data_IF_094869910582
#
_entry.id   IF_094869910582
#
_cell.length_a   1.000
_cell.length_b   1.000
_cell.length_c   1.000
_cell.angle_alpha   90.00
_cell.angle_beta   90.00
_cell.angle_gamma   90.00
#
_symmetry.space_group_name_H-M   'P 1'
#
loop_
_entity.id
_entity.type
_entity.pdbx_description
1 polymer ?
#
# COMPACT_ATOMS: atom_id res chain seq x y z
N UNK A 1 14.77 20.97 -4.58
CA UNK A 1 15.30 19.63 -5.29
C UNK A 1 16.59 19.79 -6.08
N UNK A 2 16.93 21.56 -6.55
CA UNK A 2 18.11 21.62 -7.37
C UNK A 2 19.84 21.42 -6.27
N UNK A 3 19.14 22.10 -5.10
CA UNK A 3 20.55 21.67 -4.39
C UNK A 3 21.24 20.38 -4.19
N UNK A 4 20.03 19.28 -4.48
CA UNK A 4 20.55 17.75 -4.24
C UNK A 4 20.88 17.13 -6.11
N UNK A 5 20.71 18.10 -7.16
CA UNK A 5 20.66 17.42 -8.44
C UNK A 5 19.31 16.91 -8.25
N UNK A 6 18.45 16.38 -8.07
CA UNK A 6 16.98 15.54 -8.53
C UNK A 6 16.46 16.34 -9.12
N UNK A 7 16.76 15.60 -10.55
CA UNK A 7 15.56 16.54 -12.10
C UNK A 7 14.20 16.11 -11.21
N UNK A 8 13.41 17.28 -11.20
CA UNK A 8 11.91 16.97 -10.93
C UNK A 8 11.37 17.02 -12.40
N UNK A 9 10.89 15.13 -12.76
CA UNK A 9 10.00 14.65 -13.54
C UNK A 9 8.92 14.85 -13.30
N UNK A 10 7.67 14.98 -14.40
CA UNK A 10 6.43 14.18 -14.38
C UNK A 10 5.76 13.01 -14.85
N UNK A 11 5.35 12.21 -14.45
CA UNK A 11 4.98 10.38 -14.61
C UNK A 11 3.79 10.91 -15.77
N UNK A 12 3.43 12.08 -15.86
CA UNK A 12 2.25 12.29 -16.68
C UNK A 12 0.80 11.02 -16.08
N UNK A 13 -0.09 10.74 -17.09
CA UNK A 13 -0.79 9.49 -17.27
C UNK A 13 -0.53 8.28 -16.97
N UNK A 14 1.37 8.20 -16.49
CA UNK A 14 1.59 6.70 -16.02
C UNK A 14 1.34 6.30 -14.61
N UNK A 15 0.36 5.57 -14.45
CA UNK A 15 -0.02 5.28 -12.93
C UNK A 15 0.89 3.97 -12.63
N UNK A 16 1.54 3.48 -13.41
CA UNK A 16 2.45 2.39 -13.49
C UNK A 16 3.66 2.77 -12.57
N UNK A 17 4.25 3.81 -13.36
CA UNK A 17 5.77 4.74 -12.91
C UNK A 17 5.23 5.03 -11.77
N UNK A 18 4.23 5.60 -11.07
CA UNK A 18 3.79 6.26 -9.79
C UNK A 18 3.75 5.04 -8.69
N UNK A 19 2.92 4.44 -8.87
CA UNK A 19 2.55 3.01 -7.94
C UNK A 19 4.22 2.16 -7.85
N UNK A 20 5.10 2.16 -8.63
CA UNK A 20 6.50 1.64 -8.82
C UNK A 20 6.68 2.36 -7.86
N UNK A 21 7.00 3.83 -8.08
CA UNK A 21 7.78 4.62 -7.35
C UNK A 21 7.34 4.44 -5.61
N UNK A 22 6.29 4.67 -5.68
CA UNK A 22 5.29 4.59 -4.07
C UNK A 22 5.64 3.25 -3.32
N UNK A 23 5.88 2.13 -4.18
CA UNK A 23 5.94 1.03 -3.70
C UNK A 23 7.58 0.94 -3.43
N UNK A 24 8.30 1.91 -3.92
CA UNK A 24 9.61 1.77 -3.38
C UNK A 24 9.99 2.74 -2.11
N UNK A 25 9.66 3.48 -2.45
CA UNK A 25 9.16 4.71 -0.64
C UNK A 25 8.64 3.99 0.16
N UNK A 26 7.28 3.11 -0.27
CA UNK A 26 6.53 2.57 1.31
C UNK A 26 6.44 0.72 1.20
N UNK A 27 7.99 0.31 0.98
CA UNK A 27 7.84 -1.03 0.73
C UNK A 27 7.70 -2.00 2.40
N UNK A 28 8.29 -1.59 3.11
CA UNK A 28 8.05 -1.96 4.83
C UNK A 28 6.49 -1.52 4.84
N UNK A 29 5.56 -0.75 4.46
CA UNK A 29 3.91 -0.63 4.74
C UNK A 29 3.44 -1.26 3.57
N UNK A 30 3.62 -2.39 3.53
CA UNK A 30 2.60 -3.31 2.59
C UNK A 30 2.25 -4.85 3.54
N UNK A 31 0.58 -4.74 3.06
CA UNK A 31 0.61 -6.30 3.50
C UNK A 31 -0.37 -6.93 2.45
N UNK A 32 -0.64 -8.07 2.90
CA UNK A 32 -1.21 -9.03 1.56
C UNK A 32 -2.45 -9.83 2.29
N UNK A 33 -3.60 -10.10 1.66
CA UNK A 33 -4.54 -10.62 1.75
C UNK A 33 -4.05 -12.12 2.07
N UNK A 34 -4.65 -12.70 2.83
CA UNK A 34 -4.71 -13.84 3.74
C UNK A 34 -6.19 -15.09 3.53
N UNK A 35 -6.32 -16.42 3.39
CA UNK A 35 -6.99 -16.89 3.09
C UNK A 35 -8.48 -16.86 3.76
N UNK A 36 -7.96 -16.64 5.00
CA UNK A 36 -9.14 -16.56 6.12
C UNK A 36 -9.23 -15.65 7.28
N UNK A 37 -9.83 -14.76 6.33
CA UNK A 37 -10.35 -13.69 6.41
C UNK A 37 -9.49 -12.35 7.21
N UNK A 38 -8.62 -11.54 5.72
CA UNK A 38 -8.25 -10.15 6.38
C UNK A 38 -6.78 -9.80 5.77
N UNK A 39 -6.36 -8.90 6.33
CA UNK A 39 -4.92 -9.04 5.64
C UNK A 39 -3.66 -9.09 6.77
N UNK A 40 -2.57 -9.19 6.27
CA UNK A 40 -1.49 -9.60 6.98
C UNK A 40 -0.35 -8.53 6.67
N UNK A 41 0.11 -7.93 7.66
CA UNK A 41 1.93 -6.92 6.80
C UNK A 41 2.58 -7.70 6.84
N UNK A 42 3.22 -7.40 5.68
CA UNK A 42 4.81 -8.10 5.68
C UNK A 42 5.49 -7.98 6.73
N UNK A 43 6.14 -7.07 7.68
CA UNK A 43 7.39 -6.38 8.51
C UNK A 43 6.67 -7.97 9.31
N UNK A 44 5.97 -7.62 10.15
CA UNK A 44 5.53 -8.00 11.93
C UNK A 44 4.15 -9.14 11.60
N UNK A 45 4.26 -9.37 10.44
CA UNK A 45 2.88 -10.40 10.42
C UNK A 45 2.07 -10.09 11.03
N UNK A 46 1.40 -9.08 11.51
CA UNK A 46 0.42 -8.44 12.15
C UNK A 46 -0.85 -8.31 11.39
N UNK A 47 -1.84 -9.03 11.97
CA UNK A 47 -3.50 -9.10 11.23
C UNK A 47 -3.99 -7.65 11.77
N UNK A 48 -4.11 -7.19 10.30
CA UNK A 48 -4.65 -6.12 9.99
C UNK A 48 -6.06 -6.09 9.28
N UNK A 49 -6.54 -4.69 9.22
CA UNK A 49 -7.98 -5.01 8.42
C UNK A 49 -7.92 -3.58 7.36
N UNK A 50 -8.61 -3.20 6.25
CA UNK A 50 -9.01 -2.08 5.64
C UNK A 50 -9.73 -1.06 6.60
N UNK A 51 -9.36 0.08 6.82
CA UNK A 51 -10.22 0.59 7.91
C UNK A 51 -11.34 1.56 6.33
N UNK A 52 -12.30 2.11 7.30
CA UNK A 52 -13.70 2.30 6.09
C UNK A 52 -13.28 3.77 5.57
N UNK A 53 -12.77 4.74 6.38
CA UNK A 53 -11.99 5.90 5.44
C UNK A 53 -10.62 5.77 4.15
N UNK A 54 -10.34 4.47 3.96
CA UNK A 54 -9.93 4.15 2.94
C UNK A 54 -10.24 4.01 1.64
N UNK A 55 -9.58 4.32 0.30
CA UNK A 55 -10.38 4.41 -1.05
C UNK A 55 -10.71 2.40 -1.53
N UNK A 56 -9.77 1.77 -0.70
CA UNK A 56 -9.65 -0.04 -0.88
C UNK A 56 -10.73 -0.26 -0.03
N UNK A 57 -11.90 0.41 0.59
CA UNK A 57 -12.57 -0.28 1.27
C UNK A 57 -13.47 -1.36 0.46
N UNK A 58 -14.44 -2.44 0.98
CA UNK A 58 -14.63 -3.53 0.59
C UNK A 58 -14.35 -3.54 -0.89
N UNK A 59 -13.27 -3.10 -1.58
CA UNK A 59 -12.17 -3.35 -2.82
C UNK A 59 -11.38 -5.02 -2.29
N UNK A 60 -11.75 -6.50 -2.83
CA UNK A 60 -10.72 -7.14 -2.47
C UNK A 60 -9.50 -6.96 -3.79
N UNK A 61 -8.30 -7.10 -2.85
CA UNK A 61 -7.07 -6.99 -3.60
C UNK A 61 -5.95 -7.79 -2.77
N UNK A 62 -5.24 -8.30 -4.04
CA UNK A 62 -4.03 -9.01 -3.44
C UNK A 62 -3.10 -8.76 -2.20
N UNK A 63 -2.47 -7.41 -2.91
CA UNK A 63 -1.62 -6.45 -1.91
C UNK A 63 -2.09 -5.02 -1.73
N UNK A 64 -1.46 -4.66 -0.81
CA UNK A 64 -2.26 -2.92 -0.07
C UNK A 64 -1.03 -2.45 0.32
N UNK A 65 -0.60 -1.06 -0.19
CA UNK A 65 0.75 -0.45 0.57
C UNK A 65 -0.36 0.50 1.76
N UNK A 66 -0.18 0.71 2.58
CA UNK A 66 -0.70 1.73 3.55
C UNK A 66 -0.07 2.75 3.71
N UNK A 67 -0.27 3.97 4.10
CA UNK A 67 0.52 4.93 5.22
C UNK A 67 0.70 4.81 6.39
N UNK A 68 -0.33 4.65 7.09
CA UNK A 68 -0.30 4.40 8.48
C UNK A 68 -0.94 3.40 8.83
N UNK A 69 -1.23 3.21 10.23
CA UNK A 69 -1.47 1.69 10.92
C UNK A 69 -2.47 2.69 11.89
N UNK A 70 -3.49 2.65 12.08
CA UNK A 70 -4.37 2.93 12.81
C UNK A 70 -4.96 2.39 14.24
N UNK A 71 -4.58 2.27 15.25
CA UNK A 71 -5.54 1.59 16.42
C UNK A 71 -6.68 1.93 16.95
N UNK A 72 -7.65 0.68 16.49
CA UNK A 72 -8.75 1.15 17.52
C UNK A 72 -9.10 0.37 18.12
N UNK A 73 -9.78 -0.04 19.02
CA UNK A 73 -10.59 -0.62 20.20
C UNK A 73 -10.82 -1.67 19.86
N UNK A 74 -10.74 -2.89 18.64
CA UNK A 74 -11.26 -4.03 18.25
C UNK A 74 -10.34 -4.58 17.34
N UNK A 75 -9.44 -3.53 16.65
CA UNK A 75 -8.38 -4.48 15.70
C UNK A 75 -7.11 -2.94 15.23
N UNK A 76 -6.22 -3.65 14.41
CA UNK A 76 -5.23 -2.28 14.01
C UNK A 76 -5.99 -2.40 12.42
N UNK A 77 -6.25 -1.12 12.35
CA UNK A 77 -6.50 -0.41 10.83
C UNK A 77 -5.57 0.09 9.77
N UNK A 78 -5.81 -0.74 8.67
CA UNK A 78 -4.52 0.60 7.47
C UNK A 78 -5.08 1.15 7.00
N UNK A 79 -4.70 2.19 6.85
CA UNK A 79 -4.86 3.56 5.75
C UNK A 79 -4.59 3.41 4.43
N UNK A 80 -4.82 2.94 3.41
CA UNK A 80 -5.10 2.23 2.28
C UNK A 80 -5.09 3.06 0.73
N UNK A 81 -4.41 3.46 0.59
CA UNK A 81 -4.60 4.44 -0.97
C UNK A 81 -4.15 3.99 -2.08
N UNK A 82 -3.73 2.52 -2.65
CA UNK A 82 -3.10 1.98 -3.65
C UNK A 82 -3.28 0.64 -3.63
N UNK A 83 -4.10 0.02 -4.49
CA UNK A 83 -3.71 -1.49 -4.53
C UNK A 83 -2.29 -1.96 -5.82
N UNK A 84 -2.02 -2.78 -5.14
CA UNK A 84 -0.26 -2.93 -6.22
C UNK A 84 -1.52 -4.61 -7.46
N UNK A 85 -1.30 -4.27 -7.82
CA UNK A 85 -1.98 -4.60 -9.23
C UNK A 85 -1.07 -4.76 -10.16
N UNK A 86 -0.33 -6.26 -10.10
CA UNK A 86 0.75 -6.73 -11.19
C UNK A 86 1.38 -7.48 -10.54
N UNK A 87 1.72 -8.88 -10.94
CA UNK A 87 2.49 -10.51 -10.91
C UNK A 87 3.92 -9.22 -11.59
N UNK A 88 4.52 -9.75 -10.95
CA UNK A 88 6.35 -9.92 -11.55
C UNK A 88 5.62 -11.32 -12.37
N UNK A 89 5.31 -11.41 -13.61
CA UNK A 89 5.53 -11.54 -14.97
C UNK A 89 6.97 -11.66 -15.32
N UNK A 90 8.06 -13.09 -14.70
CA UNK A 90 9.31 -13.04 -15.53
C UNK A 90 9.61 -12.06 -16.50
#
# INVERSE_FOLDING_TARGET
>A
MDRYKLNVVSAGKNFSKIRKTIAAGFFFHAARKEPQEGYRTLFDNQPVFIHPSSALFQRETAWVIYHELVMTKRSICVRSQLSTQNGLSK
#
